data_IF_804120693875
#
_entry.id   IF_804120693875
#
_cell.length_a   1.000
_cell.length_b   1.000
_cell.length_c   1.000
_cell.angle_alpha   90.00
_cell.angle_beta   90.00
_cell.angle_gamma   90.00
#
_symmetry.space_group_name_H-M   'P 1'
#
loop_
_entity.id
_entity.type
_entity.pdbx_description
1 polymer ?
#
# COMPACT_ATOMS: atom_id res chain seq x y z
N UNK A 1 -13.99 25.12 -15.87
CA UNK A 1 -13.94 24.16 -14.64
C UNK A 1 -12.40 24.19 -14.10
N UNK A 2 -12.49 24.84 -12.83
CA UNK A 2 -11.30 25.37 -12.21
C UNK A 2 -10.55 23.68 -12.09
N UNK A 3 -9.33 23.55 -12.45
CA UNK A 3 -8.91 22.17 -11.97
C UNK A 3 -7.34 22.14 -11.09
N UNK A 4 -7.50 21.71 -10.60
CA UNK A 4 -6.72 21.87 -8.85
C UNK A 4 -5.88 20.46 -9.11
N UNK A 5 -4.62 20.68 -9.23
CA UNK A 5 -4.00 19.75 -9.37
C UNK A 5 -2.89 19.50 -7.70
N UNK A 6 -2.71 18.25 -7.31
CA UNK A 6 -1.57 18.29 -5.95
C UNK A 6 -0.29 18.16 -6.57
N UNK A 7 0.25 18.69 -7.06
CA UNK A 7 1.25 18.89 -7.07
C UNK A 7 2.30 19.03 -5.47
N UNK A 8 3.16 18.26 -5.32
CA UNK A 8 3.81 18.16 -4.27
C UNK A 8 5.58 18.47 -4.62
N UNK A 9 5.36 18.17 -6.01
CA UNK A 9 6.90 19.07 -6.25
C UNK A 9 7.21 20.54 -6.72
N UNK A 10 6.31 21.57 -6.39
CA UNK A 10 6.55 22.87 -6.14
C UNK A 10 6.62 23.18 -8.00
N UNK A 11 6.69 22.91 -8.79
CA UNK A 11 7.23 23.04 -10.12
C UNK A 11 5.92 23.98 -10.50
N UNK A 12 4.86 24.01 -10.21
CA UNK A 12 3.58 25.06 -10.50
C UNK A 12 3.55 25.55 -9.45
N UNK A 13 3.50 27.04 -9.73
CA UNK A 13 3.05 28.10 -9.06
C UNK A 13 1.80 28.20 -9.36
N UNK A 14 0.70 27.74 -8.65
CA UNK A 14 -0.77 28.63 -8.30
C UNK A 14 -1.34 27.28 -8.70
N UNK A 15 -1.41 26.05 -7.95
CA UNK A 15 -2.67 25.12 -7.89
C UNK A 15 -3.38 25.14 -7.11
N UNK A 16 -4.05 26.03 -7.18
CA UNK A 16 -5.75 26.83 -6.44
C UNK A 16 -5.70 26.22 -5.30
N UNK A 17 -5.08 25.28 -4.53
CA UNK A 17 -5.21 24.39 -3.29
C UNK A 17 -4.38 24.86 -2.07
N UNK A 18 -4.24 25.75 -1.42
CA UNK A 18 -3.44 26.17 -0.08
C UNK A 18 -3.30 24.76 0.65
N UNK A 19 -2.31 24.31 0.81
CA UNK A 19 -1.37 23.16 2.01
C UNK A 19 -1.33 23.72 2.88
N UNK A 20 -2.02 23.26 3.68
CA UNK A 20 -2.57 23.71 5.11
C UNK A 20 -2.25 22.63 5.89
N UNK A 21 -1.64 22.69 7.26
CA UNK A 21 -1.19 21.56 8.49
C UNK A 21 -2.60 20.41 8.38
N UNK A 22 -4.01 21.51 8.84
CA UNK A 22 -4.99 20.89 8.93
C UNK A 22 -5.64 20.07 7.85
N UNK A 23 -5.36 19.80 6.23
CA UNK A 23 -5.53 19.63 5.48
C UNK A 23 -4.38 18.64 5.24
N UNK A 24 -3.07 18.69 5.29
CA UNK A 24 -1.99 17.62 5.02
C UNK A 24 -2.73 16.53 6.40
N UNK A 25 -2.76 16.89 7.72
CA UNK A 25 -3.52 15.49 8.62
C UNK A 25 -4.57 15.59 8.60
N UNK A 26 -5.54 15.50 7.30
CA UNK A 26 -7.21 14.86 7.07
C UNK A 26 -6.28 13.86 5.60
N UNK A 27 -5.63 14.79 5.01
CA UNK A 27 -5.13 13.33 3.07
C UNK A 27 -3.96 12.65 4.62
N UNK A 28 -3.51 12.53 5.17
CA UNK A 28 -3.01 11.40 6.00
C UNK A 28 -3.68 10.59 6.59
N UNK A 29 -4.67 11.08 7.25
CA UNK A 29 -5.74 10.03 7.92
C UNK A 29 -6.57 9.03 7.33
N UNK A 30 -6.93 10.04 5.64
CA UNK A 30 -7.86 9.36 4.93
C UNK A 30 -7.06 8.31 4.09
N UNK A 31 -5.86 8.43 3.85
CA UNK A 31 -4.90 7.29 3.43
C UNK A 31 -4.99 5.82 4.45
N UNK A 32 -4.77 6.14 5.49
CA UNK A 32 -4.71 5.16 6.43
C UNK A 32 -5.91 4.54 7.03
N UNK A 33 -6.96 5.20 6.48
CA UNK A 33 -8.56 4.54 6.97
C UNK A 33 -8.67 4.29 5.47
N UNK A 34 -7.93 4.42 4.51
CA UNK A 34 -8.15 3.79 3.11
C UNK A 34 -7.68 2.14 3.22
N UNK A 35 -6.11 2.81 3.73
CA UNK A 35 -5.86 1.21 3.04
C UNK A 35 -5.72 0.34 4.24
N UNK A 36 -6.58 0.38 5.39
CA UNK A 36 -7.27 0.03 6.30
C UNK A 36 -8.05 -0.84 5.78
N UNK A 37 -9.22 -0.18 5.25
CA UNK A 37 -10.81 -0.71 4.55
C UNK A 37 -10.11 -1.52 3.48
N UNK A 38 -9.21 -1.37 2.35
CA UNK A 38 -8.90 -2.34 1.66
C UNK A 38 -8.60 -3.73 2.01
N UNK A 39 -7.39 -3.47 3.25
CA UNK A 39 -6.71 -4.64 3.50
C UNK A 39 -7.72 -5.43 4.57
N UNK A 40 -8.31 -4.71 5.19
CA UNK A 40 -9.58 -5.77 6.14
C UNK A 40 -11.14 -6.39 4.76
N UNK A 41 -11.48 -5.23 3.65
CA UNK A 41 -12.31 -5.56 3.11
C UNK A 41 -11.40 -7.04 1.96
N UNK A 42 -10.30 -6.99 1.51
CA UNK A 42 -9.26 -8.08 0.89
C UNK A 42 -9.69 -9.53 1.68
N UNK A 43 -9.03 -9.58 3.02
CA UNK A 43 -9.65 -10.86 3.59
C UNK A 43 -10.33 -11.39 4.54
N UNK A 44 -11.67 -10.03 3.90
CA UNK A 44 -13.01 -10.72 4.38
C UNK A 44 -14.40 -11.17 3.05
N UNK A 45 -13.96 -10.25 2.45
CA UNK A 45 -14.88 -10.76 1.04
C UNK A 45 -14.75 -12.32 0.40
N UNK A 46 -13.57 -12.50 0.68
CA UNK A 46 -13.40 -13.78 -0.06
C UNK A 46 -14.15 -15.43 0.94
N UNK A 47 -13.96 -14.69 1.98
CA UNK A 47 -14.63 -15.60 3.21
C UNK A 47 -16.31 -15.68 3.41
N UNK A 48 -16.77 -14.40 2.82
CA UNK A 48 -18.40 -13.92 3.79
C UNK A 48 -19.63 -14.49 3.31
N UNK A 49 -19.78 -15.07 3.98
CA UNK A 49 -21.02 -16.35 4.02
C UNK A 49 -22.60 -15.76 2.91
N UNK A 50 -22.70 -14.05 3.08
CA UNK A 50 -23.59 -13.38 2.18
C UNK A 50 -22.64 -12.45 1.77
N UNK A 51 -22.80 -13.09 0.04
CA UNK A 51 -21.91 -12.06 -0.87
C UNK A 51 -21.99 -10.55 -0.91
N UNK A 52 -21.37 -9.91 -1.03
CA UNK A 52 -21.53 -8.25 -1.33
C UNK A 52 -21.31 -7.69 0.86
N UNK A 53 -21.53 -8.66 1.76
CA UNK A 53 -21.59 -7.64 2.81
C UNK A 53 -19.73 -7.16 3.37
N UNK A 54 -19.00 -7.67 2.93
CA UNK A 54 -17.86 -6.65 2.93
C UNK A 54 -17.72 -5.62 1.88
N UNK A 55 -17.87 -5.41 0.84
CA UNK A 55 -18.44 -4.58 -0.08
C UNK A 55 -19.58 -3.35 0.38
N UNK A 56 -20.43 -4.18 1.43
CA UNK A 56 -21.19 -2.69 1.54
C UNK A 56 -20.71 -2.38 3.03
N UNK A 57 -20.25 -2.90 3.84
CA UNK A 57 -19.56 -2.55 5.35
C UNK A 57 -18.58 -1.72 4.76
N UNK A 58 -17.77 -2.35 3.88
CA UNK A 58 -16.35 -1.19 3.03
C UNK A 58 -17.41 0.10 2.85
N UNK A 59 -18.62 0.60 2.29
CA UNK A 59 -18.91 2.05 1.71
C UNK A 59 -19.80 2.54 2.91
N UNK A 60 -19.95 1.53 3.72
CA UNK A 60 -20.57 2.33 4.84
C UNK A 60 -19.76 3.32 5.84
N UNK A 61 -18.23 2.71 5.73
CA UNK A 61 -16.80 2.95 6.29
C UNK A 61 -16.69 4.36 5.34
N UNK A 62 -16.49 4.06 4.67
CA UNK A 62 -16.16 5.39 3.48
C UNK A 62 -16.53 7.01 3.71
N UNK A 63 -18.53 5.99 3.37
CA UNK A 63 -19.33 7.17 3.63
C UNK A 63 -19.02 8.19 5.44
N UNK A 64 -18.67 6.95 6.36
CA UNK A 64 -18.48 7.87 7.65
C UNK A 64 -17.41 8.37 7.67
N UNK A 65 -16.14 7.79 7.42
CA UNK A 65 -15.04 8.78 6.75
C UNK A 65 -15.01 10.26 6.24
N UNK A 66 -15.71 10.34 5.10
CA UNK A 66 -16.03 11.30 4.60
C UNK A 66 -16.60 12.48 5.64
N UNK A 67 -17.47 11.63 6.18
CA UNK A 67 -18.73 12.58 7.42
C UNK A 67 -17.44 13.39 8.34
N UNK A 68 -16.76 12.53 8.72
CA UNK A 68 -16.02 13.01 9.67
C UNK A 68 -14.70 14.01 9.13
N UNK A 69 -13.85 13.84 8.12
CA UNK A 69 -13.40 14.85 7.27
C UNK A 69 -14.16 16.07 6.77
N UNK A 70 -15.31 16.06 6.73
CA UNK A 70 -16.03 17.23 6.74
C UNK A 70 -16.32 17.95 8.29
N UNK A 71 -16.69 17.11 8.91
CA UNK A 71 -16.71 17.71 10.84
C UNK A 71 -15.04 18.24 11.24
N UNK A 72 -14.47 18.00 10.30
CA UNK A 72 -13.02 17.69 11.17
C UNK A 72 -12.61 17.10 12.45
N UNK A 73 -13.30 16.00 12.81
CA UNK A 73 -13.59 14.94 13.71
C UNK A 73 -12.64 13.58 13.32
N UNK A 74 -12.03 13.01 14.35
CA UNK A 74 -11.55 11.38 13.80
C UNK A 74 -10.26 11.39 13.22
N UNK A 75 -9.72 12.82 12.64
CA UNK A 75 -8.28 12.86 12.15
C UNK A 75 -6.65 12.85 12.82
N UNK A 76 -6.78 13.20 13.83
CA UNK A 76 -5.63 13.39 14.94
C UNK A 76 -5.25 11.93 15.60
N UNK A 77 -4.01 11.28 15.96
CA UNK A 77 -3.45 10.03 15.91
C UNK A 77 -3.97 9.43 16.83
N UNK A 78 -4.51 9.82 18.35
CA UNK A 78 -5.25 9.21 19.16
C UNK A 78 -6.74 8.85 18.77
N UNK A 79 -7.37 9.66 18.35
CA UNK A 79 -8.62 9.06 17.64
C UNK A 79 -8.61 7.90 16.23
N UNK A 80 -7.23 8.21 15.67
CA UNK A 80 -7.14 7.42 14.67
C UNK A 80 -7.37 5.84 15.32
N UNK A 81 -6.55 5.98 16.04
CA UNK A 81 -6.10 4.45 16.91
C UNK A 81 -6.85 4.09 17.46
N UNK A 82 -7.77 5.11 17.92
CA UNK A 82 -8.94 4.44 18.62
C UNK A 82 -10.31 3.97 17.44
N UNK A 83 -10.56 4.35 16.55
CA UNK A 83 -11.05 4.22 15.08
C UNK A 83 -10.83 2.98 14.69
N UNK A 84 -9.02 2.60 14.49
CA UNK A 84 -9.03 1.61 13.57
C UNK A 84 -9.53 0.31 14.57
N UNK A 85 -9.36 0.50 15.79
CA UNK A 85 -9.80 -0.62 16.34
C UNK A 85 -11.56 -1.05 16.46
N UNK A 86 -12.19 0.43 16.24
CA UNK A 86 -13.67 0.29 16.22
C UNK A 86 -13.67 -0.55 14.24
N UNK A 87 -12.98 -0.01 13.21
CA UNK A 87 -13.08 -0.74 12.27
C UNK A 87 -13.12 -1.89 12.13
N UNK A 88 -11.62 -2.27 12.60
CA UNK A 88 -11.46 -4.35 12.74
C UNK A 88 -12.09 -4.81 13.69
N UNK A 89 -12.99 -4.32 14.31
CA UNK A 89 -14.00 -5.26 14.86
C UNK A 89 -15.12 -5.22 14.52
N UNK A 90 -15.42 -4.18 12.98
CA UNK A 90 -16.75 -4.80 12.49
C UNK A 90 -16.82 -5.51 11.41
N UNK A 91 -15.70 -5.59 10.48
CA UNK A 91 -15.08 -6.48 9.93
C UNK A 91 -15.04 -7.51 10.53
N UNK A 92 -14.21 -8.16 11.63
CA UNK A 92 -14.33 -9.49 12.71
C UNK A 92 -16.17 -9.67 13.01
N UNK A 93 -16.61 -8.90 12.92
CA UNK A 93 -18.60 -9.26 12.59
C UNK A 93 -18.80 -9.93 11.49
N UNK A 94 -18.27 -9.68 10.89
CA UNK A 94 -19.21 -10.31 9.42
C UNK A 94 -18.80 -11.78 9.79
N UNK A 95 -19.90 -12.55 8.73
CA UNK A 95 -20.16 -14.09 9.20
C UNK A 95 -19.34 -14.20 7.91
N UNK A 96 -18.15 -15.39 8.23
CA UNK A 96 -17.08 -15.59 7.10
C UNK A 96 -17.22 -17.01 7.54
N UNK A 97 -16.94 -18.42 6.32
CA UNK A 97 -16.33 -19.38 6.59
C UNK A 97 -14.86 -19.27 5.99
N UNK A 98 -13.93 -19.36 6.64
CA UNK A 98 -12.48 -19.49 6.15
C UNK A 98 -12.55 -21.21 5.92
N UNK A 99 -11.84 -21.30 4.45
CA UNK A 99 -11.37 -22.55 3.67
C UNK A 99 -10.58 -21.69 2.76
N UNK A 100 -9.16 -23.03 2.79
CA UNK A 100 -8.49 -22.48 1.89
C UNK A 100 -8.03 -21.93 0.51
N UNK A 101 -7.84 -20.90 0.48
CA UNK A 101 -7.37 -20.06 -0.83
C UNK A 101 -6.17 -19.66 -1.20
N UNK A 102 -6.33 -19.92 -2.65
CA UNK A 102 -5.26 -18.99 -3.27
C UNK A 102 -5.13 -17.86 -3.02
N UNK A 103 -3.58 -17.81 -2.02
CA UNK A 103 -3.05 -15.81 -2.06
C UNK A 103 -1.94 -15.28 -3.02
N UNK A 104 -2.70 -13.99 -3.19
CA UNK A 104 -1.93 -13.51 -4.49
C UNK A 104 -1.56 -12.16 -3.55
N UNK A 105 -0.57 -12.21 -3.82
CA UNK A 105 -0.10 -10.52 -4.08
C UNK A 105 0.14 -9.74 -4.82
N UNK A 106 -0.60 -8.28 -5.13
CA UNK A 106 -0.18 -7.28 -5.81
C UNK A 106 0.49 -5.98 -5.78
N UNK A 107 1.57 -6.57 -6.61
CA UNK A 107 2.86 -5.05 -6.42
C UNK A 107 3.16 -4.65 -7.25
N UNK A 108 3.36 -3.38 -7.86
CA UNK A 108 4.17 -2.65 -8.99
C UNK A 108 3.95 -1.47 -9.15
N UNK A 109 3.88 -0.41 -10.15
CA UNK A 109 4.34 0.90 -10.33
C UNK A 109 2.76 1.43 -9.40
N UNK A 110 3.00 2.15 -8.81
CA UNK A 110 1.74 3.05 -7.71
C UNK A 110 0.59 3.17 -8.48
N UNK A 111 0.53 4.03 -9.77
CA UNK A 111 -1.11 4.46 -10.41
C UNK A 111 -1.61 2.67 -11.01
N UNK A 112 -1.26 2.04 -11.47
CA UNK A 112 -1.08 0.89 -12.20
C UNK A 112 -1.62 0.13 -11.02
N UNK A 113 -0.85 -0.03 -10.10
CA UNK A 113 -1.17 -1.29 -9.01
C UNK A 113 -2.64 -0.46 -8.30
N UNK A 114 -2.84 0.49 -8.61
CA UNK A 114 -4.26 0.89 -7.65
C UNK A 114 -5.49 1.55 -8.65
N UNK A 115 -5.23 1.35 -9.80
CA UNK A 115 -6.12 1.94 -10.91
C UNK A 115 -6.77 0.90 -11.76
N UNK A 116 -7.90 -0.06 -11.68
CA UNK A 116 -8.67 -0.69 -11.98
C UNK A 116 -8.61 -0.10 -13.94
N UNK A 117 -8.54 1.05 -14.50
CA UNK A 117 -8.73 0.95 -15.59
C UNK A 117 -6.97 0.79 -16.08
N UNK A 118 -6.02 1.32 -15.34
CA UNK A 118 -4.77 0.76 -16.10
C UNK A 118 -4.20 -0.52 -15.88
N UNK A 119 -4.82 -1.19 -14.99
CA UNK A 119 -4.56 -2.58 -14.23
C UNK A 119 -5.56 -3.66 -15.24
N UNK A 120 -7.04 -3.31 -15.53
CA UNK A 120 -7.84 -4.07 -16.07
C UNK A 120 -8.91 -4.65 -15.24
N UNK A 121 -9.36 -4.01 -14.21
CA UNK A 121 -9.51 -4.54 -13.08
C UNK A 121 -9.00 -5.71 -12.09
N UNK A 122 -7.79 -5.80 -12.55
CA UNK A 122 -6.82 -7.03 -11.90
C UNK A 122 -7.57 -7.62 -10.13
N UNK A 123 -7.48 -7.12 -9.54
CA UNK A 123 -8.30 -7.08 -8.32
C UNK A 123 -9.52 -8.13 -8.34
N UNK A 124 -10.76 -7.46 -9.11
CA UNK A 124 -11.80 -7.98 -9.43
C UNK A 124 -11.79 -9.53 -10.28
N UNK A 125 -10.55 -9.63 -10.89
CA UNK A 125 -10.52 -10.92 -11.88
C UNK A 125 -9.64 -11.70 -11.27
N UNK A 126 -9.22 -11.23 -10.14
CA UNK A 126 -8.16 -12.27 -9.06
C UNK A 126 -9.19 -12.71 -8.28
N UNK A 127 -10.03 -11.64 -7.52
CA UNK A 127 -11.49 -12.54 -6.69
C UNK A 127 -12.46 -13.19 -7.44
N UNK A 128 -12.65 -13.10 -8.64
CA UNK A 128 -13.29 -13.98 -9.54
C UNK A 128 -12.92 -15.88 -9.50
N UNK A 129 -11.54 -15.54 -9.71
CA UNK A 129 -10.66 -17.27 -9.44
C UNK A 129 -10.71 -17.06 -8.17
N UNK A 130 -11.97 -17.38 -6.98
CA UNK A 130 -11.76 -17.28 -6.20
C UNK A 130 -10.24 -17.01 -4.87
N UNK A 131 -9.18 -16.01 -5.37
CA UNK A 131 -8.32 -15.87 -4.57
C UNK A 131 -8.69 -14.96 -3.71
N UNK A 132 -7.50 -14.75 -2.28
CA UNK A 132 -7.21 -14.11 -1.64
C UNK A 132 -6.26 -12.80 -1.63
N UNK A 133 -6.98 -11.93 -2.06
CA UNK A 133 -6.05 -10.76 -2.61
C UNK A 133 -5.10 -9.92 -1.86
N UNK A 134 -4.01 -9.54 -1.58
CA UNK A 134 -3.27 -8.62 -0.85
C UNK A 134 -2.83 -8.03 -1.42
N UNK A 135 -2.71 -6.53 -1.33
CA UNK A 135 -2.76 -5.05 -1.97
C UNK A 135 -2.01 -4.00 -1.33
N UNK A 136 -0.58 -4.25 -0.64
CA UNK A 136 0.02 -3.21 0.31
C UNK A 136 -0.54 -1.65 0.08
N UNK A 137 -0.58 -1.09 0.88
CA UNK A 137 -0.89 0.24 0.99
C UNK A 137 -0.19 1.29 0.57
N UNK A 138 -1.16 2.50 0.18
CA UNK A 138 -0.68 3.59 0.23
C UNK A 138 0.39 4.36 0.27
N UNK A 139 0.21 4.24 1.80
CA UNK A 139 0.93 4.57 2.74
C UNK A 139 2.64 4.33 2.83
N UNK A 140 2.65 3.17 2.69
CA UNK A 140 3.93 2.59 2.08
C UNK A 140 4.48 3.31 1.72
N UNK A 141 4.33 3.80 0.34
CA UNK A 141 4.58 4.66 -0.99
C UNK A 141 5.06 5.95 -0.15
N UNK A 142 4.07 6.55 0.50
CA UNK A 142 4.37 8.26 1.43
C UNK A 142 5.78 8.16 2.20
N UNK A 143 5.45 6.76 2.96
CA UNK A 143 6.62 6.52 3.98
C UNK A 143 7.89 5.95 2.97
N UNK A 144 7.99 5.73 2.16
CA UNK A 144 8.83 5.26 1.12
C UNK A 144 9.98 6.89 0.98
N UNK A 145 8.85 7.52 -0.08
CA UNK A 145 9.16 8.75 -0.08
C UNK A 145 10.17 9.90 0.88
N UNK A 146 9.45 9.63 2.37
CA UNK A 146 9.82 10.35 3.20
C UNK A 146 11.14 9.81 3.82
N UNK A 147 11.15 8.36 3.56
CA UNK A 147 13.04 7.97 3.85
C UNK A 147 13.76 7.67 3.03
N UNK A 148 13.60 8.15 1.92
CA UNK A 148 14.50 8.54 0.35
C UNK A 148 14.97 9.57 0.90
N UNK A 149 14.03 10.77 1.40
CA UNK A 149 14.97 12.10 1.80
C UNK A 149 16.21 11.81 3.25
N UNK A 150 15.56 10.85 3.63
CA UNK A 150 17.28 10.76 4.68
C UNK A 150 18.32 10.08 4.03
N UNK A 151 17.99 9.39 3.60
CA UNK A 151 18.70 8.02 2.76
C UNK A 151 19.40 9.34 1.68
N UNK A 152 19.15 10.17 0.96
CA UNK A 152 19.73 10.90 0.06
C UNK A 152 21.08 11.78 1.20
N UNK A 153 20.54 11.92 2.14
CA UNK A 153 21.78 12.71 2.83
C UNK A 153 22.76 11.82 2.96
N UNK A 154 22.38 10.62 3.94
CA UNK A 154 23.70 9.23 3.45
C UNK A 154 24.11 9.00 2.54
N UNK A 155 23.36 9.30 1.71
CA UNK A 155 24.36 8.54 0.40
C UNK A 155 24.98 9.83 -0.15
N UNK A 156 24.54 10.77 -0.51
CA UNK A 156 24.91 11.72 -0.99
C UNK A 156 25.19 13.01 -0.46
N UNK A 157 25.44 13.58 0.53
CA UNK A 157 25.68 14.04 1.92
C UNK A 157 24.12 15.61 1.73
N UNK A 158 24.59 16.19 2.15
CA UNK A 158 23.19 17.32 3.09
C UNK A 158 23.65 17.90 4.17
N UNK A 159 21.97 18.49 4.83
CA UNK A 159 21.76 18.70 6.03
C UNK A 159 20.93 17.83 7.07
N UNK A 160 21.92 17.14 8.04
CA UNK A 160 21.91 16.72 9.35
C UNK A 160 20.55 16.68 9.73
N UNK A 161 20.43 18.23 9.70
CA UNK A 161 19.18 18.62 10.75
C UNK A 161 17.50 18.15 9.29
N UNK A 162 17.95 18.15 8.65
CA UNK A 162 16.85 18.15 7.40
C UNK A 162 16.48 16.55 7.81
N UNK A 163 17.45 15.65 7.76
CA UNK A 163 17.92 13.89 7.74
C UNK A 163 16.92 13.75 9.02
N UNK A 164 17.40 14.50 10.02
CA UNK A 164 17.05 14.34 10.86
C UNK A 164 15.37 14.59 11.56
N UNK A 165 15.00 15.23 10.98
CA UNK A 165 13.65 16.35 10.86
C UNK A 165 12.63 15.04 10.54
N UNK A 166 13.06 14.69 8.93
CA UNK A 166 12.28 13.59 7.72
C UNK A 166 12.21 12.10 8.78
N UNK A 167 13.85 11.43 9.09
CA UNK A 167 13.71 10.44 9.97
C UNK A 167 12.30 10.51 11.31
N UNK A 168 12.54 11.65 12.20
CA UNK A 168 11.73 11.82 13.02
C UNK A 168 9.95 11.88 12.47
N UNK A 169 9.45 12.19 11.60
CA UNK A 169 8.59 12.65 10.71
C UNK A 169 7.64 11.21 10.31
N UNK A 170 9.29 10.36 9.98
CA UNK A 170 9.01 8.68 9.23
C UNK A 170 8.54 7.68 11.05
N UNK A 171 9.34 7.94 11.67
CA UNK A 171 9.38 7.77 13.03
C UNK A 171 7.55 7.68 13.34
N UNK A 172 6.82 8.96 13.32
CA UNK A 172 5.62 9.37 13.70
C UNK A 172 4.58 8.77 13.12
N UNK A 173 4.96 9.21 11.43
CA UNK A 173 4.04 7.80 10.64
C UNK A 173 3.83 6.31 10.65
N UNK A 174 5.03 5.98 10.71
CA UNK A 174 5.38 4.33 11.55
C UNK A 174 4.17 3.89 12.76
N UNK A 175 4.71 4.49 13.77
CA UNK A 175 3.61 4.75 14.64
C UNK A 175 2.19 4.97 14.69
N UNK A 176 1.89 5.18 13.70
CA UNK A 176 0.44 5.32 13.20
C UNK A 176 0.30 3.61 12.41
N UNK A 177 0.97 3.54 11.44
CA UNK A 177 0.58 2.60 10.85
C UNK A 177 0.79 1.36 11.91
N UNK A 178 2.36 1.19 12.89
CA UNK A 178 2.20 0.48 13.41
C UNK A 178 0.86 -0.19 14.75
N UNK A 179 0.18 1.11 14.67
CA UNK A 179 -1.13 1.22 15.87
C UNK A 179 -2.28 0.55 14.77
N UNK A 180 -2.48 0.73 13.58
CA UNK A 180 -3.54 0.30 12.61
C UNK A 180 -2.98 -1.21 12.51
N UNK A 181 -1.76 -1.73 12.42
CA UNK A 181 -1.51 -3.12 12.23
C UNK A 181 -1.64 -3.84 13.56
N UNK A 182 -1.09 -3.52 14.40
CA UNK A 182 -1.89 -3.68 16.02
C UNK A 182 -3.56 -4.14 15.95
N UNK A 183 -4.21 -2.85 15.50
CA UNK A 183 -5.90 -3.54 15.61
C UNK A 183 -6.09 -4.42 14.43
N UNK A 184 -5.60 -4.67 13.44
CA UNK A 184 -5.63 -5.44 12.61
C UNK A 184 -5.42 -6.89 12.95
N UNK A 185 -3.89 -7.35 13.31
CA UNK A 185 -3.92 -8.19 14.14
C UNK A 185 -4.44 -8.97 15.25
N UNK A 186 -5.05 -7.91 16.91
CA UNK A 186 -5.86 -8.09 17.67
C UNK A 186 -7.22 -8.90 17.16
N UNK A 187 -8.26 -8.17 16.00
CA UNK A 187 -9.12 -8.77 15.28
C UNK A 187 -8.86 -9.78 14.49
N UNK A 188 -8.14 -10.58 14.75
CA UNK A 188 -7.40 -11.76 13.55
C UNK A 188 -7.53 -11.42 12.18
N UNK A 189 -7.21 -10.20 11.78
CA UNK A 189 -6.88 -10.22 10.26
C UNK A 189 -4.67 -10.10 10.21
N UNK A 190 -4.54 -10.38 9.22
CA UNK A 190 -2.89 -10.49 8.55
C UNK A 190 -2.90 -9.14 8.36
N UNK A 191 -1.62 -8.11 9.41
CA UNK A 191 -1.43 -7.16 8.70
C UNK A 191 0.26 -7.26 8.91
N UNK A 192 1.00 -6.47 8.21
CA UNK A 192 2.60 -6.44 7.72
C UNK A 192 3.35 -5.82 9.10
N UNK A 193 4.89 -5.98 9.31
CA UNK A 193 5.14 -5.20 10.23
C UNK A 193 5.32 -3.88 9.94
N UNK A 194 6.17 -3.39 11.00
CA UNK A 194 6.65 -1.79 10.73
C UNK A 194 7.11 -1.36 9.61
N UNK A 195 6.93 0.08 8.72
CA UNK A 195 7.80 0.25 7.64
C UNK A 195 9.16 0.41 7.81
N UNK A 196 9.70 0.88 9.06
CA UNK A 196 11.27 0.09 9.53
C UNK A 196 11.57 -1.09 9.83
N UNK A 197 10.95 -2.16 9.87
CA UNK A 197 11.09 -3.78 9.36
C UNK A 197 11.08 -3.58 8.09
N UNK A 198 10.39 -3.21 7.03
CA UNK A 198 10.45 -3.43 5.67
C UNK A 198 11.55 -3.00 5.21
N UNK A 199 12.08 -1.49 5.49
CA UNK A 199 13.10 -1.22 5.07
C UNK A 199 14.49 -2.31 5.24
N UNK A 200 13.94 -3.36 6.26
CA UNK A 200 14.90 -4.30 6.31
C UNK A 200 15.43 -5.33 5.17
N UNK A 201 14.04 -5.41 4.96
CA UNK A 201 13.91 -6.92 4.04
C UNK A 201 14.57 -7.53 2.81
N UNK A 202 14.58 -5.90 2.16
CA UNK A 202 15.41 -6.28 0.46
C UNK A 202 17.07 -6.19 0.83
N UNK A 203 17.61 -6.02 2.54
CA UNK A 203 18.92 -6.61 2.40
C UNK A 203 19.59 -7.78 2.00
N UNK A 204 20.78 -7.56 1.06
CA UNK A 204 21.51 -9.24 0.64
C UNK A 204 20.76 -8.77 -0.59
N UNK A 205 19.40 -8.34 -1.39
CA UNK A 205 19.34 -8.84 -2.75
C UNK A 205 19.22 -7.19 -3.19
N UNK A 206 18.65 -5.81 -2.54
CA UNK A 206 19.17 -4.63 -3.16
C UNK A 206 19.31 -3.33 -2.15
N UNK A 207 19.79 -2.71 -2.72
CA UNK A 207 20.35 -1.42 -2.36
C UNK A 207 19.23 -0.75 -1.71
N UNK A 208 19.20 0.14 -0.70
CA UNK A 208 17.87 1.06 -1.09
C UNK A 208 18.55 2.43 -1.34
N UNK A 209 19.91 2.12 -1.75
CA UNK A 209 19.92 3.54 -3.16
C UNK A 209 19.07 3.35 -3.90
N UNK A 210 18.77 1.99 -4.85
CA UNK A 210 17.79 1.97 -5.81
C UNK A 210 16.37 2.32 -5.58
N UNK A 211 16.72 3.60 -5.45
CA UNK A 211 15.33 4.77 -5.32
C UNK A 211 14.46 5.25 -6.00
N UNK A 212 14.96 5.01 -7.90
CA UNK A 212 14.08 5.44 -8.78
C UNK A 212 12.49 4.98 -8.68
N UNK A 213 11.53 5.74 -9.09
CA UNK A 213 10.08 4.75 -9.24
C UNK A 213 9.86 4.49 -7.71
N UNK A 214 9.12 3.30 -7.70
CA UNK A 214 9.27 2.62 -6.78
C UNK A 214 10.36 1.96 -5.93
N UNK A 215 11.73 1.59 -6.54
CA UNK A 215 12.74 1.27 -6.13
C UNK A 215 12.87 -0.03 -5.21
N UNK A 216 13.32 0.49 -4.12
CA UNK A 216 13.85 -1.09 -3.30
C UNK A 216 12.31 -1.19 -2.54
N UNK A 217 11.41 -0.43 -2.27
CA UNK A 217 10.06 -0.76 -2.13
C UNK A 217 9.51 -2.05 -2.76
N UNK A 218 9.48 -1.79 -3.78
CA UNK A 218 8.81 -3.28 -4.73
C UNK A 218 9.44 -4.00 -4.71
N UNK A 219 10.46 -4.29 -4.11
CA UNK A 219 11.14 -5.92 -3.18
C UNK A 219 11.13 -6.20 -2.56
N UNK A 220 10.84 -5.05 -1.48
CA UNK A 220 10.54 -5.06 0.04
C UNK A 220 8.85 -5.60 0.56
N UNK A 221 7.97 -4.79 -0.73
CA UNK A 221 6.87 -5.39 -0.60
C UNK A 221 6.60 -6.98 -1.05
N UNK A 222 7.28 -7.26 -2.05
CA UNK A 222 7.68 -8.97 -2.43
C UNK A 222 7.82 -9.39 -1.74
N UNK A 223 9.18 -9.34 -0.38
CA UNK A 223 9.46 -10.10 0.12
C UNK A 223 8.50 -9.89 2.09
N UNK A 224 7.92 -9.12 1.86
CA UNK A 224 6.65 -8.95 2.94
C UNK A 224 5.71 -9.92 2.96
N UNK A 225 5.08 -9.73 1.67
CA UNK A 225 3.86 -10.90 1.66
C UNK A 225 4.35 -11.99 1.23
N UNK A 226 5.25 -12.39 0.73
CA UNK A 226 5.63 -13.68 0.65
C UNK A 226 5.87 -14.50 2.34
N UNK A 227 6.57 -13.40 3.35
CA UNK A 227 6.55 -13.98 4.64
C UNK A 227 5.32 -13.75 5.18
N UNK A 228 4.34 -13.47 4.51
CA UNK A 228 3.46 -13.17 4.89
C UNK A 228 1.79 -14.15 4.50
N UNK A 229 2.65 -15.16 3.71
CA UNK A 229 1.80 -16.11 3.46
C UNK A 229 1.19 -16.20 1.71
N UNK A 230 1.48 -14.73 1.06
CA UNK A 230 1.21 -14.61 -0.09
C UNK A 230 2.26 -14.57 -1.00
N UNK A 231 2.08 -16.40 -1.58
CA UNK A 231 3.64 -16.88 -2.17
C UNK A 231 3.18 -16.57 -3.80
N UNK A 232 2.16 -16.24 -4.55
CA UNK A 232 1.66 -16.02 -5.76
C UNK A 232 1.70 -14.35 -5.78
N UNK A 233 2.81 -13.87 -6.42
CA UNK A 233 3.16 -12.20 -6.82
C UNK A 233 2.60 -11.97 -7.74
N UNK A 234 2.09 -11.25 -8.70
CA UNK A 234 1.00 -10.22 -9.28
C UNK A 234 2.30 -9.28 -9.42
N UNK A 235 3.13 -8.82 -10.39
CA UNK A 235 3.57 -7.89 -10.46
C UNK A 235 3.37 -6.56 -11.86
N UNK A 236 2.37 -5.64 -11.31
CA UNK A 236 1.74 -5.00 -12.41
C UNK A 236 2.32 -3.32 -12.77
N UNK A 237 2.53 -3.30 -14.15
CA UNK A 237 3.37 -2.29 -14.43
C UNK A 237 2.99 -1.71 -15.49
N UNK A 238 3.39 -0.58 -16.30
CA UNK A 238 3.31 0.51 -17.17
C UNK A 238 4.29 -0.43 -18.38
N UNK A 239 4.24 -0.75 -20.04
CA UNK A 239 5.03 -0.91 -20.49
C UNK A 239 6.38 0.06 -20.62
N UNK A 240 7.30 -0.54 -20.37
CA UNK A 240 8.78 0.30 -20.64
C UNK A 240 9.30 0.90 -19.59
N UNK A 241 8.15 0.41 -18.37
CA UNK A 241 8.73 1.01 -16.94
C UNK A 241 9.89 0.56 -16.34
N UNK A 242 11.26 1.20 -16.69
CA UNK A 242 12.64 0.78 -16.51
C UNK A 242 12.60 0.68 -14.93
N UNK A 243 12.09 1.11 -13.88
CA UNK A 243 12.33 0.97 -12.37
C UNK A 243 11.84 -0.42 -11.87
N UNK A 244 10.87 -0.59 -12.77
CA UNK A 244 10.01 -1.84 -12.47
C UNK A 244 10.47 -3.13 -13.17
N UNK A 245 11.18 -3.00 -14.05
CA UNK A 245 11.95 -3.92 -14.77
C UNK A 245 13.37 -4.26 -13.94
N UNK A 246 13.82 -3.48 -12.95
CA UNK A 246 14.80 -3.48 -12.47
C UNK A 246 14.77 -4.44 -11.12
N UNK A 247 14.09 -3.20 -10.15
CA UNK A 247 13.73 -3.79 -8.98
C UNK A 247 12.57 -4.78 -8.95
N UNK A 248 11.70 -4.88 -9.67
CA UNK A 248 10.27 -6.34 -9.43
C UNK A 248 11.37 -7.26 -10.27
N UNK A 249 11.06 -6.95 -11.80
CA UNK A 249 11.58 -8.48 -12.60
C UNK A 249 12.93 -9.15 -12.16
N UNK A 250 13.65 -7.88 -11.97
CA UNK A 250 15.23 -8.19 -12.21
C UNK A 250 15.54 -8.61 -10.65
N UNK A 251 14.91 -8.49 -9.68
CA UNK A 251 14.71 -8.96 -8.95
C UNK A 251 14.46 -10.92 -8.30
N UNK A 252 13.31 -11.14 -8.78
CA UNK A 252 12.47 -12.21 -8.78
C UNK A 252 13.76 -13.71 -8.79
N UNK A 253 14.78 -14.03 -9.09
CA UNK A 253 15.71 -15.09 -9.14
C UNK A 253 16.57 -14.85 -7.39
N UNK A 254 16.49 -14.18 -7.41
CA UNK A 254 17.08 -13.70 -5.90
C UNK A 254 16.27 -13.63 -4.96
N UNK A 255 14.97 -13.09 -5.19
CA UNK A 255 13.84 -13.44 -3.88
C UNK A 255 13.27 -14.67 -4.25
N UNK A 256 13.85 -15.75 -5.40
CA UNK A 256 13.16 -17.51 -5.38
C UNK A 256 13.94 -17.82 -4.83
N UNK A 257 15.45 -17.55 -5.07
CA UNK A 257 16.81 -18.33 -4.00
C UNK A 257 16.36 -18.48 -2.87
N UNK A 258 15.87 -17.26 -2.29
CA UNK A 258 15.88 -17.04 -0.78
C UNK A 258 13.94 -17.49 -0.39
N UNK A 259 13.39 -17.72 -0.93
CA UNK A 259 11.61 -18.04 -1.44
C UNK A 259 11.68 -18.51 -2.30
N UNK A 260 11.94 -20.23 -2.31
CA UNK A 260 11.46 -21.15 -3.67
C UNK A 260 10.19 -21.23 -4.00
N UNK A 261 9.36 -21.13 -3.34
CA UNK A 261 7.98 -21.29 -3.54
C UNK A 261 7.59 -20.43 -4.23
N UNK A 262 7.65 -19.01 -4.25
CA UNK A 262 7.65 -17.62 -4.74
C UNK A 262 7.15 -18.27 -6.12
N UNK A 263 6.11 -17.56 -6.85
CA UNK A 263 5.31 -18.04 -8.23
C UNK A 263 5.29 -16.47 -8.07
N UNK A 264 5.70 -15.89 -9.38
CA UNK A 264 5.87 -14.79 -9.99
C UNK A 264 5.36 -14.39 -11.15
N UNK A 265 4.02 -13.61 -11.63
CA UNK A 265 3.61 -12.71 -12.86
C UNK A 265 3.80 -11.49 -12.86
N UNK A 266 4.28 -11.44 -14.36
CA UNK A 266 4.67 -9.99 -14.78
C UNK A 266 3.64 -9.39 -15.64
N UNK A 267 2.84 -8.25 -14.98
CA UNK A 267 1.46 -7.79 -16.21
C UNK A 267 1.91 -6.78 -16.83
N UNK A 268 1.85 -5.94 -17.55
CA UNK A 268 2.30 -5.24 -17.99
C UNK A 268 0.61 -4.66 -18.57
N UNK A 269 0.66 -3.24 -18.20
CA UNK A 269 -0.94 -2.62 -18.14
C UNK A 269 -0.69 -2.24 -19.35
N UNK A 270 -2.30 -2.32 -20.54
CA UNK A 270 -2.57 -2.43 -21.98
C UNK A 270 -1.97 -1.17 -22.66
N UNK A 271 -1.58 -1.14 -23.75
CA UNK A 271 -1.07 -0.26 -24.24
C UNK A 271 -1.47 -0.72 -25.64
N UNK A 272 -1.75 -2.22 -26.09
CA UNK A 272 -2.53 -2.91 -27.52
C UNK A 272 -2.75 -4.06 -27.36
N UNK A 273 -3.99 -4.50 -27.44
CA UNK A 273 -4.38 -5.68 -27.32
C UNK A 273 -3.52 -6.94 -27.73
N UNK A 274 -2.35 -6.96 -27.48
CA UNK A 274 -1.60 -7.53 -28.19
C UNK A 274 -0.28 -8.21 -27.32
N UNK A 275 -0.67 -7.89 -26.41
CA UNK A 275 0.58 -8.07 -25.20
C UNK A 275 0.73 -8.92 -24.34
N UNK A 276 -0.54 -9.61 -24.24
CA UNK A 276 -0.72 -10.72 -22.74
C UNK A 276 0.31 -11.61 -23.02
N UNK A 277 1.19 -11.96 -23.43
CA UNK A 277 2.11 -13.37 -22.80
C UNK A 277 3.92 -12.82 -22.85
N UNK A 278 4.41 -12.69 -21.71
CA UNK A 278 5.93 -13.11 -21.52
C UNK A 278 5.68 -14.13 -20.12
#
# INVERSE_FOLDING_TARGET
IPVASLNFSGLEKGSGLPLTLPLIRKVIACIYYGDLLVALRSQTKPYENKPGSADALTEKWIATIQSWMHKSINYNVHDMKRQFAVICASYASVPVTRVPKVKVGVVGEIYVKYSPLGNNDLEKFLESQDCEVNLPGLMGFVEYCVANMTLDVELYGGSKVKAMATDKLLDWMDSIGCAMNDAMRKSGFYAPGSFRELMEKPKGIISLGAKMGEGWLLTAEMIELVEGGYENIVCAQPFGCLPNHIVGKGMINQIRARYPPVSYTHLRAHETGRNLVC
#
